data_IF_339914790478
#
_entry.id   IF_339914790478
#
_cell.length_a   1.000
_cell.length_b   1.000
_cell.length_c   1.000
_cell.angle_alpha   90.00
_cell.angle_beta   90.00
_cell.angle_gamma   90.00
#
_symmetry.space_group_name_H-M   'P 1'
#
loop_
_entity.id
_entity.type
_entity.pdbx_description
1 polymer ?
#
# COMPACT_ATOMS: atom_id res chain seq x y z
N UNK A 1 -14.21 9.31 6.59
CA UNK A 1 -13.85 7.61 7.16
C UNK A 1 -12.53 7.36 6.53
N UNK A 2 -11.53 7.05 7.34
CA UNK A 2 -10.53 6.42 7.48
C UNK A 2 -10.25 5.14 6.11
N UNK A 3 -9.45 5.41 5.07
CA UNK A 3 -9.47 4.42 4.46
C UNK A 3 -8.01 3.38 4.83
N UNK A 4 -7.66 2.23 4.43
CA UNK A 4 -7.05 1.50 4.10
C UNK A 4 -6.24 1.48 2.80
N UNK A 5 -4.76 1.64 2.83
CA UNK A 5 -4.08 1.40 1.44
C UNK A 5 -3.96 0.04 1.43
N UNK A 6 -4.39 -0.97 1.87
CA UNK A 6 -4.13 -2.52 1.40
C UNK A 6 -5.52 -2.85 1.08
N UNK A 7 -5.55 -4.00 -0.47
CA UNK A 7 -6.41 -4.42 -0.63
C UNK A 7 -6.57 -5.14 -1.78
N UNK A 8 -7.34 -6.06 -2.40
CA UNK A 8 -7.46 -6.81 -3.60
C UNK A 8 -9.06 -6.90 -4.64
N UNK A 9 -8.63 -7.44 -5.29
CA UNK A 9 -10.22 -7.47 -6.23
C UNK A 9 -9.40 -8.15 -7.71
N UNK A 10 -10.65 -8.86 -7.72
CA UNK A 10 -10.66 -9.89 -9.10
C UNK A 10 -11.72 -10.01 -9.80
N UNK A 11 -11.53 -9.92 -11.17
CA UNK A 11 -12.83 -10.20 -11.78
C UNK A 11 -12.89 -10.68 -13.02
N UNK A 12 -13.75 -11.86 -13.68
CA UNK A 12 -13.84 -11.97 -15.43
C UNK A 12 -14.07 -11.90 -16.01
N UNK A 13 -14.09 -11.82 -17.23
CA UNK A 13 -15.14 -11.52 -18.03
C UNK A 13 -15.06 -11.93 -19.56
N UNK A 14 -16.18 -12.11 -20.04
CA UNK A 14 -15.95 -12.30 -21.94
C UNK A 14 -16.63 -11.65 -22.40
N UNK A 15 -16.15 -11.63 -24.03
CA UNK A 15 -17.12 -10.55 -24.76
C UNK A 15 -16.72 -11.62 -26.29
N UNK A 16 -17.77 -12.23 -27.34
CA UNK A 16 -17.30 -12.91 -28.28
C UNK A 16 -16.73 -14.17 -28.05
N UNK A 17 -15.39 -13.80 -28.45
CA UNK A 17 -14.33 -14.71 -28.53
C UNK A 17 -12.77 -14.52 -27.75
N UNK A 18 -13.38 -13.25 -26.70
CA UNK A 18 -12.93 -12.83 -25.84
C UNK A 18 -13.16 -13.72 -24.73
N UNK A 19 -12.22 -13.51 -23.59
CA UNK A 19 -11.97 -13.81 -22.41
C UNK A 19 -11.38 -13.03 -21.48
N UNK A 20 -11.55 -12.46 -20.25
CA UNK A 20 -10.61 -12.03 -19.51
C UNK A 20 -10.54 -11.44 -18.31
N UNK A 21 -8.90 -11.03 -17.58
CA UNK A 21 -8.88 -11.41 -15.93
C UNK A 21 -8.62 -10.08 -15.52
N UNK A 22 -9.63 -9.49 -14.70
CA UNK A 22 -8.49 -8.42 -14.13
C UNK A 22 -8.62 -8.58 -12.49
N UNK A 23 -6.90 -8.30 -12.09
CA UNK A 23 -6.63 -8.54 -10.75
C UNK A 23 -5.80 -7.33 -9.85
N UNK A 24 -6.38 -6.60 -9.53
CA UNK A 24 -6.04 -5.51 -8.56
C UNK A 24 -5.69 -5.53 -7.06
N UNK A 25 -4.36 -5.43 -6.90
CA UNK A 25 -3.56 -5.43 -5.63
C UNK A 25 -3.28 -4.01 -5.41
N UNK A 26 -3.71 -3.37 -4.20
CA UNK A 26 -3.22 -2.08 -3.84
C UNK A 26 -2.39 -2.50 -1.86
N UNK A 27 -1.48 -2.62 -2.11
CA UNK A 27 -0.48 -2.16 -0.51
C UNK A 27 0.00 -0.72 -0.41
N UNK A 28 0.60 -1.18 0.89
CA UNK A 28 1.04 0.79 1.29
C UNK A 28 1.92 1.00 0.94
N UNK A 29 2.50 2.17 0.52
CA UNK A 29 3.80 2.84 -0.25
C UNK A 29 3.69 4.01 0.36
N UNK A 30 4.86 5.06 0.61
CA UNK A 30 5.09 6.56 1.14
C UNK A 30 4.29 7.32 -0.06
N UNK A 31 3.94 7.08 -1.21
CA UNK A 31 3.58 7.90 -2.18
C UNK A 31 2.31 7.10 -3.05
N UNK A 32 1.74 7.76 -4.10
CA UNK A 32 1.08 7.06 -4.82
C UNK A 32 1.93 6.44 -6.17
N UNK A 33 2.39 5.26 -6.52
CA UNK A 33 2.57 4.35 -7.48
C UNK A 33 1.36 3.61 -8.15
N UNK A 34 1.63 3.64 -9.48
CA UNK A 34 0.48 2.91 -10.30
C UNK A 34 1.33 2.14 -11.50
N UNK A 35 1.18 0.98 -10.91
CA UNK A 35 1.12 -0.11 -11.96
C UNK A 35 0.25 -1.03 -12.70
N UNK A 36 0.21 -0.69 -14.19
CA UNK A 36 -0.57 -0.92 -14.79
C UNK A 36 0.22 -1.90 -16.00
N UNK A 37 -0.75 -3.40 -16.09
CA UNK A 37 0.42 -4.22 -17.03
C UNK A 37 -1.53 -4.55 -17.55
N UNK A 38 -1.47 -4.07 -18.87
CA UNK A 38 -2.29 -4.13 -19.65
C UNK A 38 -1.94 -4.60 -21.07
N UNK A 39 -2.48 -5.51 -21.81
CA UNK A 39 -2.23 -5.35 -23.46
C UNK A 39 -1.86 -4.61 -24.48
N UNK A 40 -0.80 -4.69 -24.98
CA UNK A 40 -0.35 -3.70 -25.89
C UNK A 40 -1.02 -3.23 -26.89
N UNK A 41 -1.90 -4.58 -27.74
CA UNK A 41 -2.76 -4.18 -29.00
C UNK A 41 -3.76 -3.72 -29.00
N UNK A 42 -4.17 -2.85 -27.97
CA UNK A 42 -5.66 -2.24 -27.63
C UNK A 42 -5.08 -1.01 -27.28
N UNK A 43 -4.96 -0.08 -28.14
CA UNK A 43 -4.34 1.14 -28.59
C UNK A 43 -5.57 2.21 -27.37
N UNK A 44 -4.63 2.80 -26.34
CA UNK A 44 -5.20 3.99 -25.58
C UNK A 44 -5.83 3.32 -24.32
N UNK A 45 -5.82 1.97 -24.51
CA UNK A 45 -6.49 0.90 -23.04
C UNK A 45 -5.20 1.33 -21.77
N UNK A 46 -4.00 1.48 -21.99
CA UNK A 46 -3.23 1.90 -20.53
C UNK A 46 -4.04 3.15 -19.93
N UNK A 47 -4.01 3.92 -20.91
CA UNK A 47 -4.15 5.77 -20.69
C UNK A 47 -5.57 5.70 -19.87
N UNK A 48 -6.39 5.46 -20.50
CA UNK A 48 -8.02 5.18 -20.20
C UNK A 48 -8.33 4.93 -18.17
N UNK A 49 -7.21 3.71 -18.49
CA UNK A 49 -7.45 2.44 -17.09
C UNK A 49 -6.92 3.81 -16.26
N UNK A 50 -5.58 4.22 -16.59
CA UNK A 50 -4.34 5.37 -15.48
C UNK A 50 -5.29 6.47 -15.40
N UNK A 51 -6.62 6.79 -16.27
CA UNK A 51 -7.59 8.11 -15.95
C UNK A 51 -8.74 7.45 -15.10
N UNK A 52 -9.24 6.36 -15.01
CA UNK A 52 -10.19 5.95 -14.26
C UNK A 52 -9.75 5.65 -12.80
N UNK A 53 -8.36 4.87 -12.34
CA UNK A 53 -7.84 4.77 -11.50
C UNK A 53 -6.99 6.31 -10.56
N UNK A 54 -6.82 6.54 -11.62
CA UNK A 54 -6.07 8.46 -10.60
C UNK A 54 -6.72 8.46 -9.65
N UNK A 55 -8.36 9.40 -9.56
CA UNK A 55 -9.08 9.92 -8.67
C UNK A 55 -9.25 9.15 -7.70
N UNK A 56 -9.18 7.86 -7.82
CA UNK A 56 -9.76 6.60 -6.59
C UNK A 56 -8.39 6.37 -5.53
N UNK A 57 -7.44 7.06 -6.10
CA UNK A 57 -6.35 6.19 -4.91
C UNK A 57 -5.38 7.98 -4.75
N UNK A 58 -5.30 7.67 -3.50
CA UNK A 58 -4.19 9.06 -2.82
C UNK A 58 -2.90 9.05 -2.51
N UNK A 59 -2.94 7.43 -2.09
CA UNK A 59 -1.74 7.19 -1.56
C UNK A 59 -1.44 5.69 -1.87
N UNK A 60 -0.42 5.09 -1.54
CA UNK A 60 -0.04 3.44 -1.91
C UNK A 60 0.51 2.96 -3.26
N UNK A 61 0.70 1.74 -3.43
CA UNK A 61 1.15 0.98 -4.64
C UNK A 61 -0.16 0.16 -5.33
N UNK A 62 -0.67 0.90 -6.34
CA UNK A 62 -1.64 -0.13 -6.97
C UNK A 62 -1.34 -0.74 -8.29
N UNK A 63 -1.05 -2.16 -7.56
CA UNK A 63 -1.18 -2.67 -9.28
C UNK A 63 -2.47 -3.33 -9.86
N UNK A 64 -2.34 -3.23 -11.42
CA UNK A 64 -3.41 -3.31 -11.73
C UNK A 64 -2.65 -4.84 -13.10
N UNK A 65 -3.39 -5.79 -13.45
CA UNK A 65 -3.08 -6.25 -14.48
C UNK A 65 -4.26 -6.94 -15.29
N UNK A 66 -4.37 -6.93 -16.68
CA UNK A 66 -4.92 -7.75 -17.23
C UNK A 66 -4.38 -8.81 -18.14
N UNK A 67 -5.49 -9.56 -18.24
CA UNK A 67 -4.98 -10.76 -18.99
C UNK A 67 -6.13 -11.07 -19.56
N UNK A 68 -6.40 -10.93 -21.16
CA UNK A 68 -7.21 -11.07 -21.97
C UNK A 68 -6.87 -12.23 -22.98
N UNK A 69 -7.26 -13.23 -23.17
CA UNK A 69 -7.14 -14.53 -23.85
C UNK A 69 -8.00 -14.64 -24.68
N UNK A 70 -8.06 -15.15 -26.20
CA UNK A 70 -9.01 -15.29 -27.04
C UNK A 70 -9.40 -17.00 -27.07
N UNK A 71 -10.26 -17.06 -26.73
CA UNK A 71 -10.95 -18.53 -27.26
C UNK A 71 -10.75 -19.15 -28.77
N UNK A 72 -10.23 -20.05 -29.02
CA UNK A 72 -9.46 -20.78 -30.15
C UNK A 72 -11.50 -21.11 -30.77
N UNK A 73 -11.64 -20.37 -31.45
CA UNK A 73 -13.18 -20.78 -32.49
C UNK A 73 -11.90 -21.30 -33.32
N UNK A 74 -12.13 -22.29 -33.90
CA UNK A 74 -11.55 -23.22 -34.67
C UNK A 74 -11.58 -22.20 -36.12
N UNK A 75 -10.44 -21.23 -36.16
CA UNK A 75 -10.22 -20.11 -37.22
C UNK A 75 -10.62 -20.90 -38.45
N UNK A 76 -11.54 -20.02 -38.80
CA UNK A 76 -11.79 -19.90 -40.50
C UNK A 76 -10.61 -19.68 -41.53
N UNK A 77 -10.25 -21.17 -41.47
CA UNK A 77 -8.76 -21.21 -42.53
C UNK A 77 -9.08 -20.48 -44.26
N UNK A 78 -8.43 -19.70 -44.15
CA UNK A 78 -8.29 -18.76 -45.18
C UNK A 78 -6.28 -19.28 -46.18
N UNK A 79 -7.13 -19.08 -47.52
CA UNK A 79 -5.73 -19.76 -48.42
C UNK A 79 -5.19 -18.61 -48.78
N UNK A 80 -3.51 -18.88 -48.36
CA UNK A 80 -3.11 -17.41 -48.95
C UNK A 80 -2.57 -16.99 -50.49
N UNK A 81 -3.67 -16.70 -51.11
CA UNK A 81 -3.01 -16.95 -52.33
C UNK A 81 -2.00 -16.41 -53.36
N UNK A 82 -1.62 -15.61 -52.82
CA UNK A 82 -0.05 -15.01 -53.05
C UNK A 82 0.56 -16.27 -53.21
N UNK A 83 0.66 -16.81 -51.78
CA UNK A 83 1.72 -17.85 -51.73
C UNK A 83 1.77 -19.05 -52.45
N UNK A 84 0.35 -19.38 -52.58
CA UNK A 84 0.05 -20.65 -53.58
C UNK A 84 0.47 -20.74 -54.76
N UNK A 85 0.16 -19.31 -55.19
CA UNK A 85 0.63 -19.04 -56.92
C UNK A 85 2.06 -19.28 -57.00
N UNK A 86 3.25 -18.67 -56.09
CA UNK A 86 4.62 -18.94 -55.67
C UNK A 86 4.99 -20.72 -55.99
N UNK A 87 3.94 -20.88 -54.73
CA UNK A 87 4.14 -22.54 -54.77
C UNK A 87 4.06 -23.67 -55.76
N UNK A 88 2.49 -23.11 -56.83
CA UNK A 88 1.95 -23.53 -57.71
C UNK A 88 3.30 -23.27 -59.02
N UNK A 89 4.04 -22.52 -58.89
CA UNK A 89 4.99 -21.66 -59.93
C UNK A 89 5.92 -22.92 -59.47
N UNK A 90 6.53 -22.76 -58.45
CA UNK A 90 7.67 -23.95 -58.18
C UNK A 90 8.04 -25.38 -58.27
N UNK A 91 6.13 -25.61 -57.98
CA UNK A 91 5.91 -27.07 -58.40
C UNK A 91 6.07 -27.30 -60.35
N UNK A 92 5.53 -26.55 -60.93
CA UNK A 92 5.91 -26.28 -62.65
C UNK A 92 6.87 -26.24 -62.81
N UNK A 93 8.28 -25.98 -62.23
CA UNK A 93 9.55 -25.67 -62.11
C UNK A 93 10.29 -27.05 -61.79
N UNK A 94 10.03 -27.79 -61.12
CA UNK A 94 10.27 -28.82 -60.42
C UNK A 94 9.57 -29.97 -61.40
N UNK A 95 8.81 -29.92 -61.47
CA UNK A 95 8.21 -30.95 -62.72
C UNK A 95 8.97 -31.29 -64.02
N UNK A 96 9.42 -29.66 -64.88
CA UNK A 96 9.70 -29.57 -65.90
C UNK A 96 11.74 -30.15 -65.65
N UNK A 97 12.17 -29.50 -64.64
CA UNK A 97 13.35 -30.40 -64.95
C UNK A 97 13.59 -31.95 -64.20
N UNK A 98 12.78 -32.35 -63.43
CA UNK A 98 12.16 -33.77 -63.60
C UNK A 98 12.26 -34.16 -65.18
N UNK A 99 10.99 -34.06 -65.65
CA UNK A 99 11.34 -34.46 -67.18
C UNK A 99 12.39 -34.50 -67.83
N UNK A 100 12.97 -33.14 -67.76
CA UNK A 100 14.16 -33.36 -68.83
C UNK A 100 15.18 -34.02 -68.48
N UNK A 101 15.43 -35.13 -66.83
CA UNK A 101 16.80 -35.89 -66.66
C UNK A 101 15.99 -37.15 -66.90
N UNK A 102 14.64 -37.16 -67.92
CA UNK A 102 13.49 -38.49 -67.14
C UNK A 102 13.27 -39.21 -66.00
N UNK A 103 12.79 -38.19 -64.78
CA UNK A 103 12.68 -39.05 -63.40
C UNK A 103 10.99 -38.30 -63.21
N UNK A 104 10.72 -39.83 -63.12
CA UNK A 104 9.06 -39.64 -63.12
C UNK A 104 8.87 -39.29 -61.61
N UNK A 105 7.82 -38.12 -60.92
CA UNK A 105 7.32 -37.80 -60.35
C UNK A 105 5.45 -37.85 -60.16
N UNK A 106 5.34 -38.53 -58.66
CA UNK A 106 3.90 -38.76 -58.43
C UNK A 106 3.12 -37.62 -58.47
N UNK A 107 1.55 -37.43 -59.13
CA UNK A 107 0.95 -36.55 -59.34
C UNK A 107 0.32 -35.91 -57.96
N UNK A 108 0.56 -34.49 -57.12
CA UNK A 108 0.28 -33.62 -56.08
C UNK A 108 -1.09 -33.50 -55.74
N UNK A 109 -1.51 -33.91 -54.77
CA UNK A 109 -2.30 -33.55 -54.28
C UNK A 109 -3.06 -32.38 -53.62
N UNK A 110 -4.45 -31.74 -53.64
CA UNK A 110 -4.35 -30.55 -53.26
C UNK A 110 -4.14 -30.81 -51.96
N UNK A 111 -4.24 -31.62 -51.17
CA UNK A 111 -3.99 -32.19 -49.75
C UNK A 111 -2.60 -31.64 -49.13
N UNK A 112 -1.92 -32.08 -50.22
CA UNK A 112 0.10 -32.07 -50.21
C UNK A 112 0.07 -30.70 -50.32
N UNK A 113 -0.68 -29.99 -50.95
CA UNK A 113 -0.34 -28.26 -51.74
C UNK A 113 -0.83 -27.45 -50.11
N UNK A 114 -2.06 -28.01 -49.36
CA UNK A 114 -2.39 -27.31 -48.89
C UNK A 114 -1.36 -27.24 -47.02
N UNK A 115 -0.93 -28.95 -46.57
CA UNK A 115 0.11 -29.11 -45.65
C UNK A 115 1.18 -27.86 -45.91
N UNK A 116 1.27 -27.32 -46.53
CA UNK A 116 2.82 -27.06 -47.06
C UNK A 116 2.58 -25.60 -46.55
N UNK A 117 3.53 -25.01 -45.35
CA UNK A 117 3.35 -24.15 -44.27
C UNK A 117 3.72 -22.71 -45.28
N UNK A 118 2.20 -22.29 -45.19
CA UNK A 118 1.78 -20.64 -45.55
C UNK A 118 0.74 -20.60 -46.42
N UNK A 119 0.23 -21.78 -47.18
CA UNK A 119 -0.36 -21.96 -48.21
C UNK A 119 -1.68 -21.75 -47.35
N UNK A 120 -1.83 -22.66 -45.86
CA UNK A 120 -3.12 -22.02 -45.05
C UNK A 120 -2.69 -20.95 -44.18
N UNK A 121 -3.42 -19.92 -43.79
CA UNK A 121 -3.37 -19.23 -43.00
C UNK A 121 -4.69 -18.85 -42.15
N UNK A 122 -4.77 -18.48 -40.71
CA UNK A 122 -5.52 -17.71 -40.30
C UNK A 122 -6.05 -16.91 -40.80
N UNK A 123 -7.31 -16.75 -40.82
CA UNK A 123 -7.84 -14.78 -41.30
C UNK A 123 -7.79 -13.91 -40.73
N UNK A 124 -6.78 -13.20 -40.87
CA UNK A 124 -6.68 -11.86 -40.17
C UNK A 124 -8.21 -11.48 -39.91
N UNK A 125 -8.71 -11.83 -38.69
CA UNK A 125 -10.20 -11.20 -38.19
C UNK A 125 -9.37 -9.29 -37.78
N UNK A 126 -10.54 -8.35 -37.87
CA UNK A 126 -10.38 -7.56 -37.83
C UNK A 126 -10.54 -7.62 -36.05
N UNK A 127 -9.74 -7.60 -35.38
CA UNK A 127 -10.37 -7.37 -34.09
C UNK A 127 -10.83 -5.92 -33.76
N UNK A 128 -12.43 -5.66 -33.69
CA UNK A 128 -13.15 -4.57 -33.33
C UNK A 128 -12.44 -4.13 -31.61
N UNK A 129 -11.01 -4.05 -32.17
CA UNK A 129 -10.49 -3.36 -30.67
C UNK A 129 -10.84 -2.53 -29.71
N UNK A 130 -11.83 -1.51 -30.28
CA UNK A 130 -12.89 -0.14 -29.80
C UNK A 130 -13.96 -1.14 -29.28
N UNK A 131 -14.99 -2.20 -29.52
CA UNK A 131 -15.66 -2.58 -29.30
C UNK A 131 -15.30 -2.98 -27.89
N UNK A 132 -13.63 -3.45 -27.86
CA UNK A 132 -13.15 -4.79 -27.19
C UNK A 132 -12.82 -4.34 -25.94
N UNK A 133 -12.78 -2.33 -26.14
CA UNK A 133 -11.74 -1.94 -25.04
C UNK A 133 -13.54 -0.97 -24.47
N UNK A 134 -14.55 -0.85 -24.91
CA UNK A 134 -15.24 -0.64 -24.26
C UNK A 134 -15.79 -1.38 -23.26
N UNK A 135 -16.08 -2.61 -23.57
CA UNK A 135 -16.13 -3.92 -22.76
C UNK A 135 -15.19 -4.34 -21.16
N UNK A 136 -14.05 -3.84 -21.76
CA UNK A 136 -13.15 -4.03 -20.74
C UNK A 136 -13.13 -2.86 -19.39
N UNK A 137 -13.40 -1.58 -20.23
CA UNK A 137 -13.51 -0.75 -19.13
C UNK A 137 -14.68 -0.99 -18.37
N UNK A 138 -16.10 -0.75 -19.31
CA UNK A 138 -17.09 -1.21 -18.25
C UNK A 138 -16.90 -2.08 -17.23
N UNK A 139 -16.16 -3.42 -17.50
CA UNK A 139 -15.99 -4.35 -16.25
C UNK A 139 -14.93 -4.27 -15.34
N UNK A 140 -13.66 -3.30 -15.80
CA UNK A 140 -12.87 -2.32 -14.82
C UNK A 140 -14.53 -1.93 -13.44
N UNK A 141 -15.11 -1.26 -13.87
CA UNK A 141 -15.75 -0.72 -13.24
C UNK A 141 -16.11 -1.41 -11.35
N UNK A 142 -16.71 -2.73 -11.69
CA UNK A 142 -16.93 -3.37 -10.64
C UNK A 142 -15.89 -3.66 -10.17
N UNK A 143 -15.23 -4.04 -10.47
CA UNK A 143 -13.71 -4.26 -9.90
C UNK A 143 -12.96 -3.34 -9.26
N UNK A 144 -12.87 -2.21 -9.39
CA UNK A 144 -12.68 -0.88 -8.60
C UNK A 144 -13.28 -0.77 -7.33
N UNK A 145 -14.73 -0.59 -7.40
CA UNK A 145 -16.04 -0.62 -6.52
C UNK A 145 -15.55 -1.91 -5.91
N UNK A 146 -15.42 -2.89 -5.50
CA UNK A 146 -14.98 -3.99 -5.05
C UNK A 146 -13.85 -3.62 -4.35
N UNK A 147 -12.74 -3.15 -5.04
CA UNK A 147 -11.15 -2.72 -4.51
C UNK A 147 -11.50 -1.78 -3.32
N UNK A 148 -12.79 -0.74 -3.52
CA UNK A 148 -12.71 0.49 -2.38
C UNK A 148 -13.40 0.09 -1.31
N UNK A 149 -14.58 -0.92 -1.87
CA UNK A 149 -14.80 -1.43 -0.66
C UNK A 149 -14.37 -2.57 0.60
N UNK A 150 -13.70 -3.18 -0.01
CA UNK A 150 -12.29 -3.80 0.85
C UNK A 150 -11.58 -2.62 1.60
N UNK A 151 -10.89 -1.84 0.80
CA UNK A 151 -9.95 -0.77 1.55
C UNK A 151 -10.87 -0.16 2.53
N UNK A 152 -12.30 0.37 2.38
CA UNK A 152 -12.99 1.06 3.07
C UNK A 152 -13.18 0.22 4.65
N UNK A 153 -13.56 -1.46 4.45
CA UNK A 153 -13.65 -2.32 5.31
C UNK A 153 -12.63 -2.71 6.31
N UNK A 154 -11.33 -2.39 5.42
CA UNK A 154 -10.51 -2.61 6.38
C UNK A 154 -10.04 -1.17 7.34
N UNK A 155 -10.24 -0.25 6.68
CA UNK A 155 -10.06 1.42 7.42
C UNK A 155 -10.78 1.62 8.31
N UNK A 156 -11.72 0.88 8.75
CA UNK A 156 -12.57 0.81 9.56
C UNK A 156 -11.81 -0.06 10.82
N UNK A 157 -11.62 -1.27 10.27
CA UNK A 157 -10.79 -1.72 11.61
C UNK A 157 -9.83 -0.86 12.10
N UNK A 158 -9.19 -0.35 11.05
CA UNK A 158 -7.79 0.23 11.37
C UNK A 158 -8.07 1.38 12.51
N UNK A 159 -9.07 1.97 11.89
CA UNK A 159 -10.06 2.75 12.92
C UNK A 159 -10.23 2.43 14.17
N UNK A 160 -10.85 1.68 14.43
CA UNK A 160 -11.13 0.79 15.81
C UNK A 160 -10.22 0.74 16.79
N UNK A 161 -8.79 0.07 16.11
CA UNK A 161 -7.76 -0.54 16.42
C UNK A 161 -7.13 1.17 16.73
N UNK A 162 -6.64 1.82 16.02
CA UNK A 162 -6.24 3.30 16.42
C UNK A 162 -6.60 4.07 17.38
N UNK A 163 -7.83 3.97 17.47
CA UNK A 163 -8.69 4.32 18.41
C UNK A 163 -8.93 3.78 20.13
N UNK A 164 -8.76 2.79 19.55
CA UNK A 164 -8.27 1.97 21.53
C UNK A 164 -6.86 2.26 21.96
N UNK A 165 -5.99 2.22 20.60
CA UNK A 165 -4.79 2.31 21.17
C UNK A 165 -4.67 4.39 21.57
N UNK A 166 -4.79 5.27 21.23
CA UNK A 166 -5.04 6.16 21.68
C UNK A 166 -5.48 6.76 23.02
N UNK A 167 -7.13 6.04 23.08
CA UNK A 167 -7.44 5.53 24.38
C UNK A 167 -6.71 5.11 25.55
N UNK A 168 -5.24 4.22 25.28
CA UNK A 168 -4.68 3.77 26.23
C UNK A 168 -3.52 4.57 26.22
N UNK A 169 -3.11 5.11 25.42
CA UNK A 169 -2.42 6.33 25.63
C UNK A 169 -2.65 7.49 26.55
N UNK A 170 -4.06 7.88 26.24
CA UNK A 170 -4.51 8.90 27.69
C UNK A 170 -4.74 8.21 28.82
N UNK A 171 -5.24 7.00 28.90
CA UNK A 171 -5.00 6.61 30.00
C UNK A 171 -3.66 6.47 30.78
N UNK A 172 -3.19 5.97 30.05
CA UNK A 172 -1.17 6.50 30.36
C UNK A 172 -1.02 7.65 30.85
N UNK A 173 -1.25 8.39 30.35
CA UNK A 173 -0.70 9.73 30.51
C UNK A 173 -1.40 10.35 31.55
N UNK A 174 -2.61 10.05 32.09
CA UNK A 174 -3.21 10.69 33.17
C UNK A 174 -2.90 10.00 34.42
N UNK A 175 -2.09 8.28 34.43
CA UNK A 175 -0.78 7.36 35.26
C UNK A 175 -0.45 8.28 35.43
N UNK A 176 0.60 8.74 34.39
CA UNK A 176 2.08 9.92 34.50
C UNK A 176 1.79 10.95 35.24
N UNK A 177 0.70 11.87 35.05
CA UNK A 177 0.11 12.59 35.62
C UNK A 177 0.16 12.29 37.05
N UNK A 178 -0.73 11.87 37.37
CA UNK A 178 -0.89 11.15 39.05
C UNK A 178 0.36 10.78 39.76
N UNK A 179 1.40 10.34 39.28
CA UNK A 179 2.60 9.67 39.75
C UNK A 179 3.69 11.10 39.81
N UNK A 180 3.73 12.21 38.61
CA UNK A 180 4.58 13.05 38.82
C UNK A 180 3.73 14.14 39.97
N UNK A 181 2.26 14.42 40.22
CA UNK A 181 2.38 15.08 40.92
C UNK A 181 2.54 14.34 42.89
N UNK A 182 2.35 12.76 42.78
CA UNK A 182 3.18 12.18 43.88
C UNK A 182 4.11 12.55 44.13
N UNK A 183 5.23 12.50 43.05
CA UNK A 183 6.58 12.91 43.34
C UNK A 183 6.72 14.00 43.35
N UNK A 184 6.59 15.01 43.46
CA UNK A 184 6.70 16.04 43.92
C UNK A 184 6.15 16.80 45.32
N UNK A 185 5.19 16.08 45.81
CA UNK A 185 4.86 15.82 46.92
C UNK A 185 5.97 15.16 47.91
N UNK A 186 6.69 14.00 47.36
CA UNK A 186 8.07 13.49 47.79
C UNK A 186 9.25 13.98 47.90
N UNK A 187 9.58 14.28 46.97
CA UNK A 187 10.77 14.98 46.52
C UNK A 187 11.10 15.78 47.33
N UNK A 188 10.81 16.96 47.73
CA UNK A 188 11.04 18.16 48.61
C UNK A 188 11.45 17.11 49.85
N UNK A 189 10.45 16.42 50.77
CA UNK A 189 11.39 15.62 52.14
C UNK A 189 12.16 14.91 51.81
N UNK A 190 12.44 13.44 50.47
CA UNK A 190 13.58 13.26 50.68
C UNK A 190 14.75 13.98 49.78
N UNK A 191 14.89 15.19 49.23
CA UNK A 191 16.05 15.72 48.96
C UNK A 191 16.45 16.17 49.97
N UNK A 192 15.59 17.10 51.11
CA UNK A 192 16.05 17.30 52.42
C UNK A 192 16.90 16.62 53.53
N UNK A 193 15.89 15.57 53.43
CA UNK A 193 16.94 13.85 54.09
C UNK A 193 17.94 13.60 53.75
N UNK A 194 18.16 13.66 52.15
CA UNK A 194 19.38 13.24 51.66
C UNK A 194 20.57 14.26 51.87
N UNK A 195 20.20 15.35 51.67
CA UNK A 195 20.76 16.83 52.11
C UNK A 195 21.47 16.68 53.11
N UNK A 196 20.47 16.36 53.97
CA UNK A 196 21.23 16.58 55.88
C UNK A 196 21.81 15.08 55.77
N UNK A 197 21.68 13.89 55.27
CA UNK A 197 22.28 12.92 55.52
C UNK A 197 24.06 13.47 54.71
N UNK A 198 24.14 13.56 53.52
CA UNK A 198 25.26 14.15 52.76
C UNK A 198 25.93 14.95 53.79
N UNK A 199 25.89 15.85 54.18
CA UNK A 199 26.61 16.94 55.36
C UNK A 199 27.57 16.51 56.52
N UNK A 200 26.25 15.48 56.74
CA UNK A 200 27.20 15.02 58.21
C UNK A 200 26.98 16.44 59.47
N UNK A 201 26.19 17.25 59.63
CA UNK A 201 26.32 18.73 60.27
C UNK A 201 27.09 19.61 59.85
N UNK A 202 27.65 19.38 58.53
CA UNK A 202 28.49 20.67 57.87
C UNK A 202 27.62 21.69 57.44
N UNK A 203 27.98 22.83 58.21
CA UNK A 203 27.57 24.29 57.50
C UNK A 203 27.39 24.40 55.80
N UNK A 204 26.33 24.79 55.35
CA UNK A 204 25.89 24.99 53.92
C UNK A 204 26.13 26.10 53.33
N UNK A 205 26.38 26.37 52.42
CA UNK A 205 26.13 27.49 51.42
C UNK A 205 24.80 27.38 51.12
N UNK A 206 24.19 27.89 51.64
CA UNK A 206 22.59 28.03 51.19
C UNK A 206 22.18 28.25 50.05
N UNK A 207 22.91 28.97 49.95
CA UNK A 207 22.75 30.07 48.53
C UNK A 207 23.15 28.90 47.05
N UNK A 208 23.84 28.19 47.38
CA UNK A 208 24.46 27.36 46.06
C UNK A 208 23.36 25.70 46.37
N UNK A 209 23.29 25.80 47.77
CA UNK A 209 22.65 24.67 47.64
C UNK A 209 20.77 24.66 46.98
N UNK A 210 20.26 25.69 47.33
CA UNK A 210 19.24 26.25 47.05
C UNK A 210 19.73 26.90 45.15
N UNK A 211 20.69 26.70 44.55
CA UNK A 211 20.50 26.74 43.04
C UNK A 211 20.47 25.26 42.07
N UNK A 212 21.64 25.00 43.20
CA UNK A 212 21.36 23.11 42.71
C UNK A 212 19.85 22.35 42.59
N UNK A 213 19.22 22.69 43.71
CA UNK A 213 18.01 22.30 43.82
C UNK A 213 17.30 22.86 42.65
N UNK A 214 17.14 24.10 43.12
CA UNK A 214 16.15 24.48 41.36
C UNK A 214 16.61 24.62 40.06
N UNK A 215 18.20 24.23 39.57
CA UNK A 215 18.52 23.38 39.12
C UNK A 215 18.08 21.69 38.48
N UNK A 216 17.68 21.03 39.59
CA UNK A 216 17.47 19.34 39.38
C UNK A 216 16.09 19.50 39.69
N UNK A 217 14.73 20.54 40.05
CA UNK A 217 13.48 20.13 39.70
C UNK A 217 13.19 21.09 38.31
N UNK A 218 13.88 22.29 37.83
CA UNK A 218 13.73 22.28 36.34
C UNK A 218 14.13 20.94 35.82
N UNK A 219 15.22 19.88 36.10
CA UNK A 219 15.73 19.19 34.73
C UNK A 219 14.92 17.53 35.19
N UNK A 220 13.70 17.87 35.95
CA UNK A 220 13.09 16.96 36.40
C UNK A 220 11.77 17.02 36.61
N UNK A 221 11.16 18.22 36.20
CA UNK A 221 9.66 18.37 35.61
C UNK A 221 9.49 18.43 34.08
N UNK A 222 8.45 16.90 34.16
CA UNK A 222 8.06 16.37 33.00
C UNK A 222 6.34 17.28 32.78
N UNK A 223 5.85 17.91 33.76
CA UNK A 223 4.72 18.12 33.26
C UNK A 223 4.33 18.54 32.00
N UNK A 224 5.32 19.75 31.24
CA UNK A 224 5.16 20.07 29.80
C UNK A 224 4.97 19.05 29.13
N UNK A 225 6.07 17.53 29.32
CA UNK A 225 5.54 16.31 28.28
C UNK A 225 4.26 15.86 28.12
N UNK A 226 3.94 15.89 29.86
CA UNK A 226 2.47 15.51 30.18
C UNK A 226 1.49 15.80 29.35
N UNK A 227 1.41 17.43 29.45
CA UNK A 227 0.52 18.33 28.76
C UNK A 227 0.52 17.95 27.04
N UNK A 228 1.64 18.11 26.49
CA UNK A 228 1.84 17.59 24.86
C UNK A 228 1.42 16.21 24.70
N UNK A 229 1.47 15.22 26.00
CA UNK A 229 1.22 13.99 25.32
C UNK A 229 -0.52 14.07 25.74
N UNK A 230 -0.97 14.58 26.21
CA UNK A 230 -2.52 15.38 26.34
C UNK A 230 -3.05 15.92 25.67
N UNK A 231 -2.29 17.07 24.51
CA UNK A 231 -2.69 17.72 23.28
C UNK A 231 -2.86 16.68 22.15
N UNK A 232 -1.92 15.72 22.27
CA UNK A 232 -1.79 15.20 21.02
C UNK A 232 -2.84 14.05 21.02
N UNK A 233 -2.90 13.56 21.99
CA UNK A 233 -4.64 12.23 22.21
C UNK A 233 -5.46 13.38 21.62
N UNK A 234 -5.55 14.53 22.27
CA UNK A 234 -6.84 15.20 21.58
C UNK A 234 -6.76 15.80 19.73
N UNK A 235 -5.28 15.79 19.72
CA UNK A 235 -5.49 16.01 17.67
C UNK A 235 -5.32 14.74 16.92
N UNK A 236 -4.87 13.34 17.83
CA UNK A 236 -5.46 12.08 17.08
C UNK A 236 -6.58 11.62 17.20
N UNK A 237 -7.42 12.25 17.86
CA UNK A 237 -9.04 11.95 18.31
C UNK A 237 -9.80 12.64 17.01
N UNK A 238 -9.03 14.07 16.84
CA UNK A 238 -9.97 15.10 15.91
C UNK A 238 -9.23 14.51 14.52
N UNK A 239 -8.44 14.03 14.52
CA UNK A 239 -7.84 13.28 13.08
C UNK A 239 -8.46 11.90 12.34
N UNK A 240 -8.74 11.23 13.81
CA UNK A 240 -9.78 10.18 13.26
C UNK A 240 -10.86 10.38 12.70
N UNK A 241 -11.90 11.54 13.41
CA UNK A 241 -13.09 11.91 12.95
C UNK A 241 -12.63 12.55 11.31
N UNK A 242 -11.74 13.00 10.99
CA UNK A 242 -12.17 13.58 9.90
C UNK A 242 -12.11 12.73 8.70
N UNK A 243 -12.69 13.48 7.89
CA UNK A 243 -12.94 12.91 6.09
C UNK A 243 -11.64 13.43 5.65
N UNK A 244 -11.04 12.17 4.22
CA UNK A 244 -10.22 12.11 3.68
C UNK A 244 -9.02 11.78 4.27
N UNK A 245 -7.63 11.83 3.46
CA UNK A 245 -6.08 11.31 4.16
C UNK A 245 -5.81 11.74 5.56
N UNK A 246 -5.35 10.93 6.40
CA UNK A 246 -4.98 11.12 7.11
C UNK A 246 -3.88 10.85 7.82
N UNK A 247 -3.43 9.59 7.02
CA UNK A 247 -2.01 8.49 7.62
C UNK A 247 -1.10 9.16 7.51
N UNK A 248 -0.88 10.32 7.11
CA UNK A 248 0.64 11.38 7.33
C UNK A 248 0.70 12.00 8.66
N UNK A 249 -0.70 12.55 8.74
CA UNK A 249 -0.89 13.22 10.11
C UNK A 249 -0.78 12.41 11.02
N UNK A 250 -1.20 11.41 11.42
CA UNK A 250 -1.18 10.16 12.27
C UNK A 250 -0.24 9.48 12.08
N UNK A 251 0.96 9.79 11.38
CA UNK A 251 2.46 9.00 11.54
C UNK A 251 3.19 10.51 11.84
N UNK A 252 2.97 11.49 11.70
CA UNK A 252 3.58 12.57 12.44
C UNK A 252 3.10 12.43 14.05
N UNK A 253 2.00 12.62 14.60
CA UNK A 253 1.34 12.33 15.62
C UNK A 253 2.68 11.28 16.80
N UNK A 254 2.14 10.01 15.69
CA UNK A 254 2.89 8.80 16.52
C UNK A 254 4.77 9.45 16.44
N UNK A 255 5.27 9.90 16.24
CA UNK A 255 6.52 10.76 16.35
C UNK A 255 6.61 11.26 17.38
N UNK A 256 5.50 12.65 17.55
CA UNK A 256 5.60 13.03 18.81
C UNK A 256 5.41 12.78 20.07
N UNK A 257 4.35 11.46 19.55
CA UNK A 257 4.02 10.50 20.91
C UNK A 257 5.25 10.14 21.47
N UNK A 258 6.28 9.18 20.95
CA UNK A 258 7.16 9.01 20.90
C UNK A 258 8.54 9.89 21.26
N UNK A 259 8.41 10.98 20.72
CA UNK A 259 9.39 12.12 21.37
C UNK A 259 8.94 12.25 22.89
N UNK A 260 7.48 12.42 23.54
CA UNK A 260 7.23 13.02 24.41
C UNK A 260 7.28 11.41 25.89
N UNK A 261 7.10 10.16 25.44
CA UNK A 261 7.73 9.02 26.16
C UNK A 261 8.82 8.85 25.81
N UNK A 262 9.66 9.34 25.39
CA UNK A 262 11.51 9.29 25.36
C UNK A 262 11.56 10.58 26.65
N UNK A 263 11.49 11.26 26.53
CA UNK A 263 11.75 12.69 27.30
C UNK A 263 11.09 12.54 28.94
N UNK A 264 10.02 11.71 29.05
CA UNK A 264 9.70 10.90 30.05
C UNK A 264 10.50 9.82 31.02
N UNK A 265 10.56 9.07 29.91
CA UNK A 265 11.49 8.34 30.32
C UNK A 265 13.14 8.66 31.10
N UNK A 266 13.40 9.66 30.29
CA UNK A 266 14.97 10.15 30.38
C UNK A 266 15.07 11.13 31.43
N UNK A 267 13.38 11.48 31.87
CA UNK A 267 13.29 12.98 32.91
C UNK A 267 13.11 11.83 33.96
N UNK A 268 12.78 10.63 34.23
CA UNK A 268 11.82 10.27 35.36
C UNK A 268 13.34 9.76 36.40
N UNK A 269 13.09 9.85 37.60
CA UNK A 269 13.97 9.35 38.44
C UNK A 269 12.68 8.61 39.34
N UNK A 270 11.79 8.14 38.88
CA UNK A 270 10.89 7.30 39.47
C UNK A 270 10.29 6.09 38.52
N UNK A 271 10.82 4.68 39.04
CA UNK A 271 10.64 3.94 38.51
C UNK A 271 9.56 3.23 37.85
N UNK A 272 8.46 3.98 39.11
CA UNK A 272 6.54 4.31 38.12
C UNK A 272 7.05 4.58 37.12
N UNK A 273 7.32 6.38 37.02
CA UNK A 273 7.45 6.65 35.89
C UNK A 273 8.08 6.33 34.69
N UNK A 274 9.02 5.47 35.11
CA UNK A 274 9.78 4.95 33.81
C UNK A 274 9.21 3.69 33.18
N UNK A 275 8.56 2.64 34.06
CA UNK A 275 7.63 1.44 33.37
C UNK A 275 6.37 2.12 32.93
N UNK A 276 5.55 3.59 33.14
CA UNK A 276 4.56 4.47 32.24
C UNK A 276 5.51 4.80 30.95
N UNK A 277 6.50 5.11 31.20
CA UNK A 277 7.22 5.44 29.58
C UNK A 277 7.09 4.37 28.80
N UNK A 278 7.82 3.12 28.87
CA UNK A 278 8.08 2.53 28.98
C UNK A 278 6.88 1.53 27.80
N UNK A 279 5.31 1.48 28.86
CA UNK A 279 4.48 1.04 28.42
C UNK A 279 3.67 1.84 27.26
N UNK A 280 4.16 3.43 27.58
CA UNK A 280 3.70 4.37 26.58
C UNK A 280 3.83 4.06 24.95
N UNK A 281 5.60 3.80 25.20
CA UNK A 281 6.28 3.41 23.93
C UNK A 281 6.13 1.95 23.04
N UNK A 282 5.67 1.27 23.76
CA UNK A 282 5.01 -0.23 23.34
C UNK A 282 4.38 0.28 22.29
N UNK A 283 2.83 0.85 22.99
CA UNK A 283 2.00 1.21 22.69
C UNK A 283 1.67 2.25 21.52
N UNK A 284 2.82 2.94 21.47
CA UNK A 284 2.88 4.11 20.49
C UNK A 284 3.67 3.62 19.09
N UNK A 285 4.68 2.37 19.43
CA UNK A 285 5.16 1.62 18.16
C UNK A 285 3.82 1.05 17.33
N UNK A 286 3.40 0.12 18.44
CA UNK A 286 2.12 -0.72 17.73
C UNK A 286 1.44 0.01 17.17
N UNK A 287 0.79 1.25 17.49
CA UNK A 287 -0.18 2.20 16.60
C UNK A 287 0.65 2.84 15.22
N UNK A 288 2.00 3.17 15.58
CA UNK A 288 2.99 3.30 14.30
C UNK A 288 2.37 2.32 13.41
N UNK A 289 2.52 0.92 13.37
CA UNK A 289 2.73 -0.33 12.52
C UNK A 289 1.31 -0.01 11.74
N UNK A 290 0.15 0.32 12.59
CA UNK A 290 -1.64 0.01 11.88
C UNK A 290 -1.57 1.59 10.98
N UNK A 291 -0.89 2.72 11.59
CA UNK A 291 -0.72 3.92 10.74
C UNK A 291 -0.19 3.96 9.76
N UNK A 292 1.29 3.51 9.16
CA UNK A 292 1.59 2.98 8.09
C UNK A 292 0.27 2.03 7.10
N UNK A 293 -0.65 1.39 7.36
CA UNK A 293 -1.53 1.19 6.46
C UNK A 293 -2.67 2.36 6.53
N UNK A 294 -2.93 3.32 6.87
CA UNK A 294 -4.00 4.17 7.00
C UNK A 294 -3.31 4.97 5.62
N UNK A 295 -4.26 5.55 4.39
CA UNK A 295 -4.22 6.45 4.10
C UNK A 295 -4.16 7.72 4.48
#
# INVERSE_FOLDING_TARGET
>A
MIQSMTGFASASGSQDTFVWIWDLRSVNAKGRDLRLRVPDWIEGLEAQVRALITPKVSRGAVSLTLRVTREETAGAVVLNRSHLTKVLAAMGDIETQAMDIGLALSPSNACDILALRGVLESAPEPSDTEALSGALLSSLTPVLSSLMLMRASEGRALSEIITRQVDAIADLTDVAADRAQAQKAQMAVTLQQNIEKALGGRDLDEQRLAQEIATLVVKSDITEEIDRLGAHVTAARGLLQQSGPVGRKLDFLTQEFNREANTLCSKSHSVELTRVGLELKTIIDQMREQVQNVE
#
